data_IF_355446827120
#
_entry.id   IF_355446827120
#
_cell.length_a   1.000
_cell.length_b   1.000
_cell.length_c   1.000
_cell.angle_alpha   90.00
_cell.angle_beta   90.00
_cell.angle_gamma   90.00
#
_symmetry.space_group_name_H-M   'P 1'
#
loop_
_entity.id
_entity.type
_entity.pdbx_description
1 polymer ?
#
# COMPACT_ATOMS: atom_id res chain seq x y z
N UNK A 1 -3.81 -2.38 10.99
CA UNK A 1 -3.55 -0.68 10.85
C UNK A 1 -3.28 -0.09 9.39
N UNK A 2 -4.55 0.25 9.17
CA UNK A 2 -5.46 0.58 7.73
C UNK A 2 -4.81 1.73 7.59
N UNK A 3 -5.03 2.61 8.80
CA UNK A 3 -4.88 4.27 8.45
C UNK A 3 -3.21 4.46 8.31
N UNK A 4 -2.35 3.79 8.94
CA UNK A 4 -1.01 4.32 9.02
C UNK A 4 -0.51 3.73 7.47
N UNK A 5 -0.74 1.95 6.32
CA UNK A 5 -0.38 2.44 5.83
C UNK A 5 -0.67 2.84 4.65
N UNK A 6 -2.08 3.17 4.93
CA UNK A 6 -3.03 3.90 3.49
C UNK A 6 -2.02 5.34 3.70
N UNK A 7 -1.62 6.04 4.85
CA UNK A 7 -1.34 7.51 4.75
C UNK A 7 0.55 7.25 4.71
N UNK A 8 1.14 6.43 5.05
CA UNK A 8 2.65 6.11 4.72
C UNK A 8 2.56 5.48 3.58
N UNK A 9 2.14 5.00 2.86
CA UNK A 9 1.99 4.42 1.65
C UNK A 9 1.57 5.62 0.16
N UNK A 10 0.68 6.38 0.71
CA UNK A 10 0.44 7.71 0.07
C UNK A 10 2.06 8.63 -0.05
N UNK A 11 1.93 9.16 1.20
CA UNK A 11 3.22 10.23 1.43
C UNK A 11 4.89 9.90 0.78
N UNK A 12 4.80 8.40 1.38
CA UNK A 12 6.13 7.85 0.09
C UNK A 12 6.25 7.81 -1.06
N UNK A 13 5.06 7.72 -1.99
CA UNK A 13 4.86 7.55 -3.39
C UNK A 13 5.15 9.16 -3.86
N UNK A 14 4.29 9.70 -3.05
CA UNK A 14 4.26 11.30 -3.67
C UNK A 14 5.64 12.17 -3.59
N UNK A 15 6.42 11.68 -2.18
CA UNK A 15 7.74 12.13 -2.29
C UNK A 15 8.69 12.02 -3.13
N UNK A 16 8.69 9.83 -3.35
CA UNK A 16 9.64 9.86 -3.80
C UNK A 16 9.46 10.18 -5.36
N UNK A 17 8.19 10.05 -6.61
CA UNK A 17 7.76 9.78 -7.74
C UNK A 17 7.21 11.47 -7.70
N UNK A 18 6.85 11.97 -6.82
CA UNK A 18 6.01 13.56 -7.26
C UNK A 18 5.51 13.32 -8.61
N UNK A 19 4.92 12.39 -9.16
CA UNK A 19 4.15 12.10 -10.37
C UNK A 19 2.49 12.12 -9.51
N UNK A 20 1.66 13.56 -10.23
CA UNK A 20 0.62 13.27 -10.36
C UNK A 20 -0.41 12.43 -10.58
N UNK A 21 0.20 11.67 -11.82
CA UNK A 21 -0.97 10.99 -12.89
C UNK A 21 -0.51 9.33 -12.55
N UNK A 22 0.02 8.72 -10.66
CA UNK A 22 0.09 7.85 -10.12
C UNK A 22 -1.42 7.80 -10.00
N UNK A 23 -1.72 6.19 -9.63
CA UNK A 23 -3.06 5.95 -9.33
C UNK A 23 -3.11 5.68 -7.83
N UNK A 24 -3.49 6.79 -6.49
CA UNK A 24 -2.34 6.76 -5.20
C UNK A 24 -3.77 6.02 -4.88
N UNK A 25 -4.92 6.04 -5.07
CA UNK A 25 -5.66 4.43 -4.17
C UNK A 25 -5.81 3.56 -4.77
N UNK A 26 -4.86 3.08 -5.50
CA UNK A 26 -4.26 1.81 -6.03
C UNK A 26 -3.05 1.74 -5.37
N UNK A 27 -2.13 2.43 -4.66
CA UNK A 27 -0.87 2.37 -3.47
C UNK A 27 -1.93 2.48 -2.53
N UNK A 28 -2.77 2.72 -1.85
CA UNK A 28 -3.24 2.58 -0.78
C UNK A 28 -4.19 1.66 -0.28
N UNK A 29 -4.45 0.99 -1.70
CA UNK A 29 -5.11 -0.52 -2.03
C UNK A 29 -4.11 -1.49 -2.18
N UNK A 30 -2.99 -1.34 -2.20
CA UNK A 30 -2.09 -2.30 -2.06
C UNK A 30 -1.69 -1.88 -0.55
N UNK A 31 -1.29 -1.29 -0.33
CA UNK A 31 -0.60 -1.40 0.93
C UNK A 31 -1.39 -2.01 1.90
N UNK A 32 -2.65 -1.68 2.06
CA UNK A 32 -3.93 -2.41 2.63
C UNK A 32 -4.22 -4.17 2.62
N UNK A 33 -3.91 -4.07 1.53
CA UNK A 33 -3.97 -5.51 0.87
C UNK A 33 -3.62 -6.80 1.00
N UNK A 34 -2.44 -6.95 2.21
CA UNK A 34 -1.61 -7.85 3.07
C UNK A 34 -2.25 -8.29 4.03
N UNK A 35 -2.61 -6.74 4.76
CA UNK A 35 -3.61 -7.16 5.32
C UNK A 35 -5.13 -8.27 5.77
N UNK A 36 -5.67 -7.37 4.75
CA UNK A 36 -7.11 -8.12 3.90
C UNK A 36 -7.15 -9.16 3.71
N UNK A 37 -5.53 -9.49 3.12
CA UNK A 37 -5.97 -11.38 2.67
C UNK A 37 -5.59 -12.18 3.83
N UNK A 38 -4.74 -11.57 4.52
CA UNK A 38 -4.19 -12.60 6.04
C UNK A 38 -5.38 -12.51 7.29
N UNK A 39 -6.18 -11.06 7.63
CA UNK A 39 -7.11 -11.77 7.96
C UNK A 39 -8.60 -11.98 7.32
N UNK A 40 -8.60 -12.61 6.05
CA UNK A 40 -8.95 -13.81 5.97
C UNK A 40 -8.81 -15.07 5.99
N UNK A 41 -7.41 -15.36 5.81
CA UNK A 41 -6.31 -16.60 5.80
C UNK A 41 -6.37 -17.24 6.99
N UNK A 42 -6.53 -15.87 8.09
CA UNK A 42 -6.17 -16.05 9.97
C UNK A 42 -5.07 -16.45 10.25
N UNK A 43 -3.76 -15.70 9.10
CA UNK A 43 -2.31 -15.17 9.25
C UNK A 43 -1.38 -15.03 8.60
N UNK A 44 -0.60 -14.74 8.41
CA UNK A 44 0.40 -14.13 7.39
C UNK A 44 0.43 -14.93 6.58
N UNK A 45 0.39 -14.41 5.40
CA UNK A 45 0.48 -15.37 4.30
C UNK A 45 1.64 -14.76 3.10
N UNK A 46 1.21 -15.44 2.03
CA UNK A 46 2.39 -14.64 0.76
C UNK A 46 2.63 -13.72 0.63
N UNK A 47 1.46 -12.69 0.55
CA UNK A 47 1.50 -11.21 0.41
C UNK A 47 2.73 -10.54 1.45
N UNK A 48 2.54 -11.19 2.70
CA UNK A 48 4.08 -10.51 3.64
C UNK A 48 5.34 -11.21 3.26
N UNK A 49 5.54 -11.63 2.67
CA UNK A 49 6.87 -12.13 1.92
C UNK A 49 7.05 -11.35 0.48
N UNK A 50 8.56 -10.79 0.37
CA UNK A 50 9.03 -10.32 -0.76
C UNK A 50 8.74 -11.00 -2.02
N UNK A 51 8.60 -12.39 -2.12
CA UNK A 51 7.93 -13.46 -3.39
C UNK A 51 6.91 -12.70 -3.79
N UNK A 52 6.20 -13.09 -2.36
CA UNK A 52 4.68 -12.55 -3.00
C UNK A 52 4.62 -11.06 -3.52
N UNK A 53 4.82 -10.03 -3.27
CA UNK A 53 5.65 -8.44 -3.68
C UNK A 53 5.48 -8.69 -4.95
N UNK A 54 6.60 -9.66 -5.17
CA UNK A 54 7.34 -9.54 -6.66
C UNK A 54 6.32 -10.55 -7.64
N UNK A 55 5.69 -11.44 -7.03
CA UNK A 55 4.55 -12.61 -7.95
C UNK A 55 3.51 -11.45 -8.12
N UNK A 56 3.24 -10.84 -8.00
CA UNK A 56 1.90 -9.75 -7.80
C UNK A 56 2.44 -8.59 -8.86
N UNK A 57 3.77 -7.95 -8.75
CA UNK A 57 4.26 -7.69 -10.05
C UNK A 57 4.49 -8.24 -11.06
N UNK A 58 5.02 -9.24 -11.10
CA UNK A 58 4.99 -10.07 -12.19
C UNK A 58 3.32 -10.47 -12.99
N UNK A 59 2.54 -10.69 -11.98
CA UNK A 59 1.04 -10.75 -12.55
C UNK A 59 0.49 -10.10 -13.38
N UNK A 60 0.50 -8.43 -12.56
CA UNK A 60 -0.07 -7.11 -13.14
C UNK A 60 1.01 -7.06 -14.47
N UNK A 61 2.19 -7.27 -14.82
CA UNK A 61 3.21 -7.01 -16.05
C UNK A 61 2.92 -7.85 -16.95
N UNK A 62 2.59 -9.36 -16.92
CA UNK A 62 2.02 -10.18 -17.88
C UNK A 62 0.74 -10.35 -18.21
N UNK A 63 0.02 -9.66 -17.47
CA UNK A 63 -1.65 -9.95 -17.38
C UNK A 63 -1.73 -7.89 -18.46
N UNK A 64 -0.71 -7.39 -18.45
CA UNK A 64 -1.19 -5.99 -18.96
C UNK A 64 -0.24 -5.99 -20.57
N UNK A 65 0.80 -6.68 -20.65
CA UNK A 65 1.02 -7.20 -22.38
C UNK A 65 0.28 -6.29 -23.33
N UNK A 66 1.06 -5.73 -24.20
CA UNK A 66 0.66 -4.79 -24.69
C UNK A 66 -0.50 -3.98 -24.30
N UNK A 67 -0.59 -3.56 -23.41
CA UNK A 67 -1.63 -2.37 -22.75
C UNK A 67 -0.86 -1.47 -21.66
N UNK A 68 -0.40 -0.69 -22.25
CA UNK A 68 0.29 0.42 -21.48
C UNK A 68 -0.21 0.98 -20.57
N UNK A 69 -1.51 1.53 -21.08
CA UNK A 69 -1.60 2.11 -20.20
C UNK A 69 -2.77 1.94 -18.96
N UNK A 70 -2.90 0.60 -18.87
CA UNK A 70 -3.88 -0.46 -17.83
C UNK A 70 -2.75 -0.80 -17.07
N UNK A 71 -1.57 -1.12 -17.24
CA UNK A 71 0.18 -1.68 -16.48
C UNK A 71 0.40 -0.02 -15.88
N UNK A 72 0.81 1.00 -16.64
CA UNK A 72 0.76 2.37 -15.81
C UNK A 72 0.23 2.58 -14.56
N UNK A 73 -1.60 1.84 -14.84
CA UNK A 73 -2.06 1.83 -13.37
C UNK A 73 -2.19 1.24 -12.43
N UNK A 74 -2.09 -0.35 -12.61
CA UNK A 74 -2.01 -1.23 -11.96
C UNK A 74 -1.04 -1.76 -11.29
N UNK A 75 0.25 -0.94 -11.88
CA UNK A 75 1.82 -1.53 -11.33
C UNK A 75 1.54 -0.55 -9.50
N UNK A 76 0.78 0.52 -9.54
CA UNK A 76 0.21 1.11 -8.15
C UNK A 76 0.46 0.37 -7.28
N UNK A 77 -0.83 -0.93 -7.44
CA UNK A 77 -0.86 -2.27 -6.64
C UNK A 77 0.25 -2.79 -6.17
N UNK A 78 1.52 -3.34 -6.36
CA UNK A 78 2.11 -4.15 -6.24
C UNK A 78 3.47 -3.28 -5.16
N UNK A 79 3.69 -1.84 -6.06
CA UNK A 79 3.97 -0.78 -5.61
C UNK A 79 3.74 -0.57 -3.91
N UNK A 80 2.38 -0.29 -3.99
CA UNK A 80 1.46 -0.65 -2.26
C UNK A 80 2.22 -1.54 -1.84
N UNK A 81 2.13 -2.79 -1.64
CA UNK A 81 2.03 -4.25 -1.14
C UNK A 81 3.63 -3.87 -0.63
N UNK A 82 4.53 -3.41 -1.99
CA UNK A 82 6.03 -3.84 -1.15
C UNK A 82 6.08 -2.46 0.15
N UNK A 83 5.34 -1.19 -0.34
CA UNK A 83 5.45 -0.42 0.80
C UNK A 83 4.53 -1.10 1.93
N UNK A 84 3.72 -1.63 1.88
CA UNK A 84 3.10 -2.15 3.06
C UNK A 84 4.04 -3.20 3.97
N UNK A 85 5.08 -4.06 3.20
CA UNK A 85 5.92 -4.75 3.70
C UNK A 85 7.47 -3.64 4.61
N UNK A 86 7.26 -2.82 4.14
CA UNK A 86 8.30 -1.90 4.52
C UNK A 86 7.72 -1.09 5.43
N UNK A 87 6.73 -0.36 5.56
CA UNK A 87 6.44 -0.09 6.75
C UNK A 87 5.42 -0.91 8.18
N UNK A 88 5.67 -2.09 7.93
CA UNK A 88 5.28 -3.22 8.90
C UNK A 88 6.41 -3.69 9.42
N UNK A 89 7.93 -2.78 9.07
CA UNK A 89 9.12 -3.43 9.49
C UNK A 89 9.33 -5.35 9.09
N UNK A 90 8.05 -5.68 7.83
CA UNK A 90 8.21 -7.28 7.76
C UNK A 90 9.67 -7.91 7.54
N UNK A 91 10.53 -7.18 7.33
CA UNK A 91 12.16 -7.49 7.36
C UNK A 91 12.91 -8.34 8.74
N UNK A 92 12.15 -7.71 9.47
CA UNK A 92 12.40 -7.99 11.11
C UNK A 92 12.32 -9.47 11.46
N UNK A 93 10.93 -9.88 10.59
CA UNK A 93 10.75 -11.66 10.53
C UNK A 93 11.17 -12.04 9.24
N UNK A 94 12.63 -12.64 9.79
CA UNK A 94 12.99 -13.46 8.23
C UNK A 94 12.69 -14.28 7.67
N UNK A 95 11.82 -15.35 8.31
CA UNK A 95 11.31 -16.40 7.85
C UNK A 95 9.77 -16.36 7.34
N UNK A 96 9.11 -15.22 7.36
CA UNK A 96 7.74 -14.88 6.94
C UNK A 96 8.70 -13.81 5.14
N UNK A 97 9.17 -12.99 5.95
CA UNK A 97 9.80 -12.12 4.77
C UNK A 97 10.51 -12.52 3.30
N UNK A 98 11.43 -13.83 3.94
CA UNK A 98 12.14 -14.44 2.88
C UNK A 98 11.45 -15.81 2.17
N UNK A 99 10.48 -15.84 2.35
CA UNK A 99 9.64 -17.23 2.11
C UNK A 99 9.60 -16.95 0.41
N UNK A 100 10.03 -18.57 0.02
CA UNK A 100 9.75 -19.66 0.37
C UNK A 100 11.18 -20.25 0.69
N UNK A 101 12.50 -19.20 0.71
CA UNK A 101 13.78 -19.71 0.63
C UNK A 101 14.31 -19.91 2.43
N UNK A 102 13.74 -19.20 3.33
CA UNK A 102 13.71 -19.44 5.00
C UNK A 102 12.28 -19.98 5.13
N UNK A 103 12.19 -20.58 6.37
CA UNK A 103 11.24 -21.12 7.14
C UNK A 103 9.81 -20.92 6.76
N UNK A 104 8.67 -20.49 7.06
CA UNK A 104 7.57 -20.38 7.18
C UNK A 104 6.62 -19.18 7.56
N UNK A 105 5.26 -19.16 7.46
CA UNK A 105 4.27 -18.39 8.19
C UNK A 105 3.99 -18.81 9.24
N UNK A 106 4.61 -17.72 10.41
CA UNK A 106 4.16 -18.35 12.22
C UNK A 106 2.92 -18.80 12.04
N UNK A 107 2.57 -18.62 12.86
CA UNK A 107 1.28 -19.48 13.93
C UNK A 107 0.70 -18.45 13.97
N UNK A 108 0.34 -18.04 13.28
CA UNK A 108 -1.21 -16.98 12.72
C UNK A 108 -1.52 -16.00 13.54
N UNK A 109 -0.44 -15.32 13.86
CA UNK A 109 -0.88 -14.56 14.73
C UNK A 109 -0.43 -12.76 14.19
N UNK A 110 -0.92 -11.97 13.62
CA UNK A 110 -1.24 -10.90 12.69
C UNK A 110 -0.54 -9.59 13.75
N UNK A 111 0.63 -10.00 12.84
CA UNK A 111 1.87 -8.39 13.42
C UNK A 111 1.65 -6.97 13.84
N UNK A 112 0.36 -6.41 13.13
CA UNK A 112 -0.56 -5.37 13.11
C UNK A 112 -1.33 -5.40 14.62
N UNK A 113 -1.60 -6.28 15.11
CA UNK A 113 -2.22 -6.48 16.30
C UNK A 113 -1.80 -6.67 17.52
N UNK A 114 -0.39 -7.14 17.56
CA UNK A 114 0.31 -7.55 18.72
C UNK A 114 1.13 -6.06 19.01
N UNK A 115 0.79 -5.37 17.82
CA UNK A 115 1.44 -3.62 18.56
C UNK A 115 0.99 -2.71 19.72
N UNK A 116 0.16 -2.86 20.26
CA UNK A 116 -0.83 -3.09 21.13
C UNK A 116 -1.12 -1.54 21.03
N UNK A 117 -0.82 -0.22 22.30
CA UNK A 117 -0.61 1.45 22.14
C UNK A 117 -0.08 1.90 20.69
N UNK A 118 1.06 1.33 20.35
CA UNK A 118 2.19 1.62 19.33
C UNK A 118 1.16 1.87 17.94
N UNK A 119 0.42 0.58 17.85
CA UNK A 119 -0.68 0.88 16.77
C UNK A 119 -1.47 1.57 16.50
N UNK A 120 -2.48 1.89 17.63
CA UNK A 120 -3.16 3.29 18.18
C UNK A 120 -2.21 4.55 17.60
N UNK A 121 -0.95 4.84 18.05
CA UNK A 121 -0.28 5.65 17.83
C UNK A 121 -0.40 5.89 16.08
N UNK A 122 0.46 4.59 15.67
CA UNK A 122 0.37 4.96 14.33
C UNK A 122 -0.92 5.13 13.58
N UNK A 123 -1.84 4.49 13.63
CA UNK A 123 -3.03 4.78 13.44
C UNK A 123 -3.40 6.38 12.87
N UNK A 124 -3.22 7.27 14.26
CA UNK A 124 -3.66 8.22 14.36
C UNK A 124 -2.65 9.09 13.45
N UNK A 125 -1.15 8.85 13.05
CA UNK A 125 -0.02 9.24 12.23
C UNK A 125 -0.72 9.62 10.96
N UNK A 126 -1.21 8.18 10.37
CA UNK A 126 -2.17 7.66 9.65
C UNK A 126 -3.10 8.72 9.23
N UNK A 127 -3.87 8.73 9.81
CA UNK A 127 -4.94 9.55 9.81
C UNK A 127 -4.91 11.00 9.48
N UNK A 128 -3.51 11.75 10.21
CA UNK A 128 -2.79 12.71 10.15
C UNK A 128 -2.56 13.41 8.62
N UNK A 129 -1.25 12.07 8.19
CA UNK A 129 -0.95 12.37 6.98
C UNK A 129 -2.11 12.16 5.67
N UNK A 130 -3.34 11.86 6.31
CA UNK A 130 -4.43 11.80 5.03
C UNK A 130 -5.01 12.33 5.24
N UNK A 131 -5.43 13.09 6.01
CA UNK A 131 -5.61 14.57 6.49
C UNK A 131 -4.71 16.08 6.12
N UNK A 132 -3.95 15.66 5.91
CA UNK A 132 -2.79 16.79 5.45
C UNK A 132 -3.16 16.63 4.13
N UNK A 133 -3.06 15.28 3.85
CA UNK A 133 -3.11 15.03 1.95
C UNK A 133 -4.43 15.57 1.25
N UNK A 134 -5.86 15.30 2.31
CA UNK A 134 -7.01 15.70 1.97
C UNK A 134 -6.75 17.10 1.52
N UNK A 135 -6.14 17.98 2.56
CA UNK A 135 -5.91 19.42 2.66
C UNK A 135 -5.11 20.18 1.51
N UNK A 136 -4.12 19.23 1.58
CA UNK A 136 -3.18 19.47 0.55
C UNK A 136 -3.12 19.60 -0.76
N UNK A 137 -4.31 18.78 -1.23
CA UNK A 137 -4.62 18.23 -2.64
C UNK A 137 -5.87 19.20 -3.01
N UNK A 138 -6.03 20.01 -1.85
CA UNK A 138 -8.17 20.44 -1.89
C UNK A 138 -8.37 19.20 -2.44
N UNK A 139 -8.87 18.85 -2.02
CA UNK A 139 -9.87 17.54 -2.26
C UNK A 139 -11.21 17.98 -1.35
N UNK A 140 -10.79 19.42 -0.74
CA UNK A 140 -12.69 19.39 -0.38
C UNK A 140 -13.23 20.46 -1.24
N UNK A 141 -12.52 20.91 -2.34
CA UNK A 141 -13.02 20.61 -3.87
C UNK A 141 -13.93 19.95 -4.13
N UNK A 142 -15.17 19.28 -4.44
CA UNK A 142 -15.93 18.56 -5.21
C UNK A 142 -15.30 18.27 -6.42
N UNK A 143 -14.85 19.04 -7.14
CA UNK A 143 -14.26 18.75 -8.32
C UNK A 143 -13.06 17.79 -8.91
N UNK A 144 -12.03 18.26 -7.94
CA UNK A 144 -10.74 17.92 -7.50
C UNK A 144 -11.07 16.31 -6.58
N UNK A 145 -12.00 16.32 -5.69
CA UNK A 145 -12.48 14.94 -5.14
C UNK A 145 -13.28 14.15 -6.20
N UNK A 146 -13.76 14.50 -7.50
CA UNK A 146 -14.71 13.74 -8.10
C UNK A 146 -13.67 13.38 -9.39
N UNK A 147 -12.88 14.03 -9.66
CA UNK A 147 -11.37 13.43 -10.35
C UNK A 147 -10.33 12.39 -9.32
N UNK A 148 -10.02 12.89 -8.36
CA UNK A 148 -9.08 12.00 -7.47
C UNK A 148 -10.28 10.32 -7.20
N UNK A 149 -11.44 10.53 -7.08
CA UNK A 149 -12.18 9.37 -6.48
C UNK A 149 -12.34 8.23 -8.01
N UNK A 150 -11.98 9.30 -9.25
CA UNK A 150 -12.85 8.67 -10.24
C UNK A 150 -11.55 7.60 -11.05
N UNK A 151 -10.03 8.86 -10.98
CA UNK A 151 -9.06 8.41 -11.46
C UNK A 151 -7.87 8.01 -10.64
N UNK A 152 -8.04 8.03 -9.43
CA UNK A 152 -6.90 8.03 -8.08
C UNK A 152 -5.84 9.10 -8.18
N UNK A 153 -5.56 9.99 -9.51
CA UNK A 153 -4.65 11.05 -10.12
C UNK A 153 -5.02 12.95 -8.75
N UNK A 154 -4.17 12.91 -8.36
CA UNK A 154 -3.84 14.25 -8.51
C UNK A 154 -3.42 15.44 -8.98
N UNK A 155 -4.34 16.60 -9.20
CA UNK A 155 -4.05 17.80 -10.00
C UNK A 155 -2.94 18.07 -10.49
N UNK A 156 -2.39 18.59 -11.37
CA UNK A 156 -0.78 18.90 -11.70
C UNK A 156 -0.95 20.31 -11.55
N UNK A 157 -1.90 21.00 -11.16
CA UNK A 157 -1.82 22.41 -10.74
C UNK A 157 -0.85 22.89 -9.10
N UNK A 158 -1.09 21.14 -8.61
CA UNK A 158 -0.40 21.23 -6.99
C UNK A 158 0.81 20.13 -6.54
N UNK A 159 1.56 19.73 -7.68
CA UNK A 159 2.70 19.22 -7.57
C UNK A 159 3.49 20.28 -8.15
#
# INVERSE_FOLDING_TARGET
MLLWFAGASFLAVWLVFRDPAIDHRLVMAGAILPDFVDGATGGPWVLHSVVGSIALLTIVMLGTVGRRLLRRRLIALPIGTFLHLVFDGAWTDTDSFWWPFTGGFGDGRLPSLERGVFAVVLEVVGLAILVWAYRRFGLDDATRRSYFLRTGRLSRELV
#
